data_IF_771179063458
#
_entry.id   IF_771179063458
#
_cell.length_a   1.000
_cell.length_b   1.000
_cell.length_c   1.000
_cell.angle_alpha   90.00
_cell.angle_beta   90.00
_cell.angle_gamma   90.00
#
_symmetry.space_group_name_H-M   'P 1'
#
loop_
_entity.id
_entity.type
_entity.pdbx_description
1 polymer ?
#
# COMPACT_ATOMS: atom_id res chain seq x y z
N UNK A 1 0.25 -14.77 -18.45
CA UNK A 1 -0.60 -16.15 -18.12
C UNK A 1 -1.13 -16.11 -17.26
N UNK A 2 -2.37 -16.13 -16.60
CA UNK A 2 -3.00 -15.57 -15.69
C UNK A 2 -2.92 -17.43 -14.67
N UNK A 3 -2.39 -17.62 -13.53
CA UNK A 3 -2.80 -18.82 -12.65
C UNK A 3 -4.05 -18.87 -11.97
N UNK A 4 -4.48 -20.25 -12.31
CA UNK A 4 -5.56 -20.19 -11.82
C UNK A 4 -6.08 -19.86 -10.17
N UNK A 5 -7.45 -20.12 -9.87
CA UNK A 5 -7.88 -19.71 -8.41
C UNK A 5 -7.53 -20.86 -7.27
N UNK A 6 -6.42 -20.64 -6.85
CA UNK A 6 -6.46 -21.28 -5.61
C UNK A 6 -7.17 -20.47 -4.32
N UNK A 7 -8.09 -21.02 -3.33
CA UNK A 7 -8.17 -20.20 -2.37
C UNK A 7 -8.16 -19.82 -1.35
N UNK A 8 -7.24 -19.20 -1.74
CA UNK A 8 -5.97 -18.02 -0.28
C UNK A 8 -5.09 -16.80 -0.74
N UNK A 9 -5.93 -16.15 -2.18
CA UNK A 9 -5.11 -14.87 -1.95
C UNK A 9 -5.44 -13.87 -1.33
N UNK A 10 -4.18 -13.64 -0.46
CA UNK A 10 -4.47 -12.76 0.70
C UNK A 10 -4.47 -11.46 -0.33
N UNK A 11 -4.72 -10.40 0.29
CA UNK A 11 -5.35 -9.49 -0.31
C UNK A 11 -4.01 -8.82 -1.46
N UNK A 12 -2.97 -8.76 -0.47
CA UNK A 12 -1.58 -8.38 -0.84
C UNK A 12 -0.84 -9.94 -1.54
N UNK A 13 -1.39 -10.48 -1.99
CA UNK A 13 -0.74 -10.90 -3.19
C UNK A 13 -1.17 -10.90 -4.60
N UNK A 14 -1.89 -9.43 -4.88
CA UNK A 14 -1.99 -8.66 -5.93
C UNK A 14 -0.61 -7.67 -6.55
N UNK A 15 0.12 -7.32 -5.39
CA UNK A 15 0.98 -6.71 -6.06
C UNK A 15 2.77 -7.11 -5.65
N UNK A 16 3.01 -6.95 -6.72
CA UNK A 16 5.17 -7.44 -6.84
C UNK A 16 5.71 -6.44 -6.97
N UNK A 17 7.06 -7.26 -6.58
CA UNK A 17 8.10 -5.55 -6.93
C UNK A 17 9.41 -5.83 -5.43
N UNK A 18 10.04 -5.09 -5.48
CA UNK A 18 11.29 -4.76 -4.69
C UNK A 18 10.42 -4.68 -3.10
N UNK A 19 9.55 -3.14 -3.43
CA UNK A 19 9.13 -3.03 -1.94
C UNK A 19 7.64 -3.90 -1.15
N UNK A 20 7.52 -4.44 -2.19
CA UNK A 20 6.84 -5.71 -1.62
C UNK A 20 7.38 -7.23 -0.97
N UNK A 21 8.47 -7.28 -1.31
CA UNK A 21 9.33 -8.23 -0.88
C UNK A 21 10.28 -7.65 0.27
N UNK A 22 10.39 -6.38 0.41
CA UNK A 22 11.17 -5.55 1.87
C UNK A 22 9.83 -5.39 2.54
N UNK A 23 8.70 -5.01 2.27
CA UNK A 23 7.66 -4.52 3.77
C UNK A 23 7.30 -6.40 4.22
N UNK A 24 7.24 -7.32 3.33
CA UNK A 24 7.45 -8.78 3.56
C UNK A 24 8.17 -9.07 4.37
N UNK A 25 9.72 -9.04 4.65
CA UNK A 25 10.83 -9.11 5.15
C UNK A 25 10.72 -8.34 6.49
N UNK A 26 10.44 -7.33 6.56
CA UNK A 26 10.03 -6.31 6.98
C UNK A 26 8.76 -6.68 8.39
N UNK A 27 7.95 -7.03 7.88
CA UNK A 27 6.61 -7.89 8.39
C UNK A 27 6.62 -9.13 9.23
N UNK A 28 8.10 -9.99 8.73
CA UNK A 28 8.57 -11.19 8.97
C UNK A 28 9.39 -11.04 10.59
N UNK A 29 10.58 -10.59 9.67
CA UNK A 29 11.21 -9.78 11.20
C UNK A 29 10.16 -9.06 12.67
N UNK A 30 9.69 -7.70 12.37
CA UNK A 30 9.29 -7.37 13.75
C UNK A 30 7.76 -8.03 13.55
N UNK A 31 6.69 -8.80 12.96
CA UNK A 31 5.87 -9.08 13.60
C UNK A 31 4.49 -8.48 13.28
N UNK A 32 4.72 -7.39 12.54
CA UNK A 32 3.19 -6.80 12.35
C UNK A 32 2.45 -7.31 10.86
N UNK A 33 0.97 -7.03 11.14
CA UNK A 33 0.38 -7.37 9.99
C UNK A 33 -0.02 -6.57 9.27
N UNK A 34 0.33 -6.47 7.82
CA UNK A 34 0.20 -5.17 6.79
C UNK A 34 -1.10 -5.84 6.08
N UNK A 35 -1.63 -4.04 5.37
CA UNK A 35 -2.79 -4.62 4.00
C UNK A 35 -1.88 -3.38 3.53
N UNK A 36 -2.12 -3.85 1.89
CA UNK A 36 -1.53 -3.05 1.04
C UNK A 36 -2.69 -2.43 -0.01
N UNK A 37 -3.39 -0.99 -0.22
CA UNK A 37 -3.89 -0.23 -0.66
C UNK A 37 -3.38 0.58 -1.97
N UNK A 38 -3.59 1.10 -2.89
CA UNK A 38 -3.45 1.98 -3.55
C UNK A 38 -4.24 3.10 -3.48
N UNK A 39 -3.42 4.23 -3.52
CA UNK A 39 -3.81 5.58 -2.88
C UNK A 39 -5.15 6.21 -4.27
N UNK A 40 -6.20 6.22 -3.81
CA UNK A 40 -7.38 6.94 -4.15
C UNK A 40 -7.11 8.17 -5.92
N UNK A 41 -6.41 8.59 -5.62
CA UNK A 41 -6.15 9.84 -6.58
C UNK A 41 -4.68 10.04 -7.46
N UNK A 42 -4.29 8.34 -7.02
CA UNK A 42 -2.70 8.38 -7.62
C UNK A 42 -1.77 9.26 -6.88
N UNK A 43 -2.01 10.01 -6.47
CA UNK A 43 -0.80 10.91 -6.09
C UNK A 43 -0.14 10.75 -5.05
N UNK A 44 1.37 11.11 -4.69
CA UNK A 44 2.13 11.16 -3.19
C UNK A 44 1.13 11.93 -2.39
N UNK A 45 1.09 13.61 -2.49
CA UNK A 45 0.68 14.72 -1.86
C UNK A 45 1.40 15.55 -2.42
N UNK A 46 0.52 16.65 -2.79
CA UNK A 46 0.34 17.72 -2.73
C UNK A 46 -0.48 18.65 -1.91
N UNK A 47 0.21 20.05 -1.30
CA UNK A 47 -0.24 21.08 -0.49
C UNK A 47 -1.07 22.30 -1.65
N UNK A 48 -2.50 22.26 -1.24
CA UNK A 48 -2.93 23.50 -1.74
C UNK A 48 -3.00 25.01 -1.42
N UNK A 49 -3.36 25.56 -1.82
CA UNK A 49 -2.86 27.12 -1.31
C UNK A 49 -3.95 27.18 0.01
N UNK A 50 -4.47 26.57 0.59
CA UNK A 50 -5.81 26.19 1.53
C UNK A 50 -4.47 25.67 2.79
N UNK A 51 -3.42 25.09 2.24
CA UNK A 51 -2.16 24.22 3.04
C UNK A 51 -2.63 22.78 3.02
N UNK A 52 -3.96 22.56 2.42
CA UNK A 52 -4.15 20.93 2.43
C UNK A 52 -3.60 20.04 2.04
N UNK A 53 -3.51 18.71 2.50
CA UNK A 53 -2.62 18.21 1.86
C UNK A 53 -3.53 17.15 0.76
N UNK A 54 -3.26 16.52 -0.32
CA UNK A 54 -3.79 15.81 -1.15
C UNK A 54 -2.67 14.27 -1.25
N UNK A 55 -3.57 12.98 -1.95
CA UNK A 55 -2.60 11.92 -1.68
C UNK A 55 -2.16 11.29 -0.76
N UNK A 56 -0.83 10.48 -0.75
CA UNK A 56 -0.90 9.53 0.33
C UNK A 56 -0.71 10.07 1.85
N UNK A 57 -0.18 11.37 1.27
CA UNK A 57 0.17 12.10 2.46
C UNK A 57 -0.91 12.86 3.44
N UNK A 58 -2.20 13.19 2.66
CA UNK A 58 -3.87 13.39 3.10
C UNK A 58 -4.30 12.19 3.74
N UNK A 59 -4.02 11.09 3.12
CA UNK A 59 -4.26 9.53 3.85
C UNK A 59 -3.55 9.51 5.34
N UNK A 60 -2.32 9.54 5.20
CA UNK A 60 -1.46 9.81 6.58
C UNK A 60 -2.21 10.50 7.36
N UNK A 61 -2.58 12.08 7.62
CA UNK A 61 -2.84 12.71 8.17
C UNK A 61 -4.05 13.00 8.58
N UNK A 62 -5.33 12.29 7.82
CA UNK A 62 -6.67 12.02 8.16
C UNK A 62 -7.08 10.64 9.45
N UNK A 63 -5.36 10.25 9.72
CA UNK A 63 -5.91 9.19 10.27
C UNK A 63 -5.71 9.09 12.21
#
# INVERSE_FOLDING_TARGET
MMKQPSNKFKWNDRFEGFCVDLLREMATILGFRYELRLVRDGAYGTRDAQGRWNGMLRELLDR
#
